data_IF_174585237152
#
_entry.id   IF_174585237152
#
_cell.length_a   1.000
_cell.length_b   1.000
_cell.length_c   1.000
_cell.angle_alpha   90.00
_cell.angle_beta   90.00
_cell.angle_gamma   90.00
#
_symmetry.space_group_name_H-M   'P 1'
#
loop_
_entity.id
_entity.type
_entity.pdbx_description
1 polymer ?
#
# COMPACT_ATOMS: atom_id res chain seq x y z
N UNK A 1 -19.58 15.80 -9.96
CA UNK A 1 -18.30 15.24 -9.98
C UNK A 1 -18.73 13.86 -10.24
N UNK A 2 -17.49 13.26 -11.14
CA UNK A 2 -17.38 11.71 -11.09
C UNK A 2 -17.38 10.95 -10.05
N UNK A 3 -17.73 9.68 -10.04
CA UNK A 3 -17.54 9.02 -9.00
C UNK A 3 -16.14 8.77 -8.44
N UNK A 4 -15.26 8.81 -9.06
CA UNK A 4 -13.39 8.32 -9.29
C UNK A 4 -12.87 9.42 -8.71
N UNK A 5 -13.66 10.74 -8.82
CA UNK A 5 -12.82 11.89 -7.46
C UNK A 5 -13.06 11.87 -6.28
N UNK A 6 -14.51 11.44 -6.02
CA UNK A 6 -15.04 11.13 -4.61
C UNK A 6 -14.23 9.77 -4.27
N UNK A 7 -13.62 8.94 -4.67
CA UNK A 7 -13.17 7.85 -4.36
C UNK A 7 -11.55 8.63 -4.11
N UNK A 8 -10.88 8.95 -4.97
CA UNK A 8 -9.44 9.57 -4.69
C UNK A 8 -9.71 10.49 -2.91
N UNK A 9 -10.75 11.33 -3.38
CA UNK A 9 -10.57 12.18 -1.77
C UNK A 9 -11.27 11.28 -0.48
N UNK A 10 -12.03 10.35 -0.54
CA UNK A 10 -12.26 9.06 0.55
C UNK A 10 -10.90 8.46 0.87
N UNK A 11 -10.28 8.43 -0.36
CA UNK A 11 -8.64 7.63 0.33
C UNK A 11 -7.90 8.44 0.94
N UNK A 12 -7.78 9.66 0.98
CA UNK A 12 -6.97 10.52 1.41
C UNK A 12 -7.61 10.94 2.82
N UNK A 13 -8.77 11.30 3.03
CA UNK A 13 -9.49 11.02 4.28
C UNK A 13 -9.32 9.61 5.16
N UNK A 14 -9.35 8.43 4.56
CA UNK A 14 -9.03 6.75 5.56
C UNK A 14 -7.50 7.41 5.39
N UNK A 15 -6.54 7.75 4.84
CA UNK A 15 -4.99 7.85 5.58
C UNK A 15 -5.27 8.67 6.31
N UNK A 16 -5.76 9.81 6.61
CA UNK A 16 -5.33 10.78 8.02
C UNK A 16 -5.83 10.10 9.28
N UNK A 17 -6.99 8.97 9.17
CA UNK A 17 -7.63 8.21 10.19
C UNK A 17 -6.63 7.09 10.20
N UNK A 18 -6.39 6.43 8.94
CA UNK A 18 -5.79 4.93 9.52
C UNK A 18 -4.43 5.21 9.77
N UNK A 19 -3.37 6.31 9.62
CA UNK A 19 -2.14 6.56 9.82
C UNK A 19 -1.82 6.88 11.48
N UNK A 20 -2.70 7.66 12.11
CA UNK A 20 -2.75 7.33 13.82
C UNK A 20 -3.22 6.38 14.41
N UNK A 21 -4.26 5.17 13.70
CA UNK A 21 -4.26 3.93 14.07
C UNK A 21 -3.55 3.43 14.15
N UNK A 22 -2.80 2.88 12.72
CA UNK A 22 -1.71 1.95 12.32
C UNK A 22 -0.13 2.56 13.36
N UNK A 23 -0.07 4.00 13.86
CA UNK A 23 0.95 4.02 14.87
C UNK A 23 0.78 3.47 16.11
N UNK A 24 -0.68 3.67 16.47
CA UNK A 24 -1.39 3.68 17.64
C UNK A 24 -0.96 2.00 18.08
N UNK A 25 -1.58 1.23 17.30
CA UNK A 25 -1.29 -0.18 17.14
C UNK A 25 0.06 -0.70 16.90
N UNK A 26 1.12 -0.22 16.21
CA UNK A 26 2.58 -0.41 16.26
C UNK A 26 3.02 -0.18 17.69
N UNK A 27 2.78 0.48 19.02
CA UNK A 27 2.89 0.26 20.15
C UNK A 27 2.87 -0.89 20.70
N UNK A 28 1.39 -1.61 20.10
CA UNK A 28 1.00 -2.98 20.84
C UNK A 28 2.24 -4.08 20.53
N UNK A 29 2.77 -3.93 19.46
CA UNK A 29 3.71 -5.32 19.48
C UNK A 29 4.90 -4.24 19.32
N UNK A 30 5.32 -3.50 20.09
CA UNK A 30 6.94 -2.84 20.50
C UNK A 30 7.36 -3.52 21.95
N UNK A 31 8.36 -4.04 22.68
CA UNK A 31 8.51 -3.67 24.08
C UNK A 31 8.44 -2.27 24.43
N UNK A 32 8.01 -2.50 25.32
CA UNK A 32 7.43 -0.51 26.45
C UNK A 32 8.72 0.21 26.78
N UNK A 33 8.72 1.56 25.72
CA UNK A 33 9.70 1.90 25.91
C UNK A 33 10.17 2.22 27.58
N UNK A 34 11.23 2.68 28.07
CA UNK A 34 11.18 3.13 29.81
C UNK A 34 12.10 4.33 30.07
N UNK A 35 11.97 5.67 29.24
CA UNK A 35 12.72 6.55 29.44
C UNK A 35 12.64 6.86 31.12
N UNK A 36 11.17 6.72 31.44
CA UNK A 36 11.64 7.97 32.82
C UNK A 36 11.96 6.94 34.13
N UNK A 37 11.61 5.39 33.77
CA UNK A 37 11.59 4.70 34.97
C UNK A 37 10.89 4.13 35.89
N UNK A 38 9.83 5.63 35.51
CA UNK A 38 8.33 5.31 36.68
C UNK A 38 7.12 4.40 35.38
N UNK A 39 6.45 3.72 36.18
CA UNK A 39 5.86 2.36 35.20
C UNK A 39 4.50 3.13 34.98
N UNK A 40 3.60 4.32 35.23
CA UNK A 40 3.12 5.17 35.12
C UNK A 40 3.17 6.42 33.65
N UNK A 41 4.70 7.18 34.05
CA UNK A 41 4.70 7.92 33.03
C UNK A 41 5.76 6.75 31.54
N UNK A 42 6.02 6.00 31.73
CA UNK A 42 6.69 4.90 30.71
C UNK A 42 5.47 4.96 29.94
N UNK A 43 4.20 4.28 30.57
CA UNK A 43 3.00 3.55 30.41
C UNK A 43 2.29 4.70 29.10
N UNK A 44 2.32 6.11 29.77
CA UNK A 44 1.98 7.18 29.15
C UNK A 44 2.75 8.00 27.95
N UNK A 45 3.78 7.66 28.13
CA UNK A 45 4.87 7.65 26.86
C UNK A 45 4.67 6.59 25.93
N UNK A 46 4.80 5.79 26.16
CA UNK A 46 4.44 4.64 25.39
C UNK A 46 3.36 4.42 24.24
N UNK A 47 1.90 4.65 24.92
CA UNK A 47 0.69 4.51 24.14
C UNK A 47 0.35 5.77 23.83
N UNK A 48 0.68 7.00 24.11
CA UNK A 48 -0.27 8.01 24.09
C UNK A 48 0.99 8.92 23.57
N UNK A 49 2.46 9.38 24.27
CA UNK A 49 3.30 10.53 23.47
C UNK A 49 3.76 9.88 22.15
N UNK A 50 4.51 8.54 21.85
CA UNK A 50 5.09 8.21 21.19
C UNK A 50 4.43 7.58 19.77
N UNK A 51 3.29 7.66 19.67
CA UNK A 51 2.01 7.19 18.50
C UNK A 51 1.38 9.15 18.48
N UNK A 52 1.39 10.03 18.98
CA UNK A 52 1.20 11.26 18.82
C UNK A 52 2.25 11.88 18.43
N UNK A 53 3.15 11.78 18.70
CA UNK A 53 4.68 12.36 18.12
C UNK A 53 4.61 11.77 16.71
N UNK A 54 4.32 10.45 16.48
CA UNK A 54 4.50 10.31 15.54
C UNK A 54 3.35 10.09 13.97
N UNK A 55 2.24 10.42 14.63
CA UNK A 55 1.21 10.50 13.67
C UNK A 55 0.65 11.97 13.32
N UNK A 56 0.84 12.87 14.28
CA UNK A 56 0.64 14.43 14.00
C UNK A 56 1.38 15.09 13.11
N UNK A 57 2.65 14.85 12.70
CA UNK A 57 3.59 15.04 11.16
C UNK A 57 2.42 14.70 9.94
N UNK A 58 2.47 13.11 9.96
CA UNK A 58 1.46 12.78 8.52
C UNK A 58 0.19 13.21 8.49
N UNK A 59 -0.87 13.46 9.62
CA UNK A 59 -1.86 13.96 9.62
C UNK A 59 -1.50 15.74 9.50
N UNK A 60 -0.72 16.35 9.71
CA UNK A 60 -0.26 17.63 8.94
C UNK A 60 0.21 17.91 7.53
N UNK A 61 0.70 17.24 7.35
CA UNK A 61 1.07 16.99 5.62
C UNK A 61 -0.16 16.67 4.91
N UNK A 62 -0.95 15.59 5.28
CA UNK A 62 -1.82 15.22 5.18
C UNK A 62 -3.16 16.39 4.90
N UNK A 63 -3.13 16.96 5.76
CA UNK A 63 -3.66 18.29 5.63
C UNK A 63 -3.42 19.58 4.89
N UNK A 64 -2.47 19.66 4.95
CA UNK A 64 -1.65 20.89 3.91
C UNK A 64 -1.44 20.31 2.57
N UNK A 65 -1.48 18.93 2.35
CA UNK A 65 -0.95 18.78 0.54
C UNK A 65 -2.58 18.09 -0.04
N UNK A 66 -3.78 17.94 1.07
CA UNK A 66 -4.87 17.14 0.73
C UNK A 66 -5.21 17.02 -1.08
N UNK A 67 -5.34 18.27 -1.63
CA UNK A 67 -5.58 17.87 -3.29
C UNK A 67 -4.34 17.58 -3.94
N UNK A 68 -3.56 17.95 -3.62
CA UNK A 68 -1.98 17.32 -4.50
C UNK A 68 -2.23 15.59 -4.31
N UNK A 69 -2.53 15.45 -2.94
CA UNK A 69 -2.46 13.68 -2.41
C UNK A 69 -3.72 13.01 -3.13
N UNK A 70 -4.76 13.98 -3.80
CA UNK A 70 -5.88 13.23 -3.97
C UNK A 70 -5.47 13.32 -5.37
N UNK A 71 -4.95 14.43 -6.18
CA UNK A 71 -4.98 14.21 -7.67
C UNK A 71 -3.58 13.21 -7.59
N UNK A 72 -3.13 13.22 -6.92
CA UNK A 72 -1.86 12.09 -6.77
C UNK A 72 -2.42 10.44 -7.65
N UNK A 73 -3.48 10.46 -6.29
CA UNK A 73 -4.07 8.57 -6.09
C UNK A 73 -4.79 8.54 -7.89
N UNK A 74 -5.15 9.89 -8.19
CA UNK A 74 -6.07 9.85 -9.43
C UNK A 74 -5.46 9.84 -10.29
N UNK A 75 -4.23 10.46 -10.54
CA UNK A 75 -3.11 10.16 -11.54
C UNK A 75 -2.82 8.88 -11.42
N UNK A 76 -2.37 7.99 -10.56
CA UNK A 76 -1.77 7.01 -10.27
C UNK A 76 -2.76 5.84 -10.36
N UNK A 77 -3.91 6.16 -10.04
CA UNK A 77 -5.47 4.99 -10.60
C UNK A 77 -5.39 5.05 -12.37
N UNK A 78 -5.28 6.36 -12.76
CA UNK A 78 -4.96 6.10 -14.35
C UNK A 78 -4.14 5.56 -14.95
N UNK A 79 -2.85 6.02 -14.24
CA UNK A 79 -1.42 5.20 -14.85
C UNK A 79 -1.57 3.59 -14.84
N UNK A 80 -1.93 3.08 -13.58
CA UNK A 80 -2.28 1.64 -12.76
C UNK A 80 -3.15 0.73 -13.65
N UNK A 81 -4.14 1.74 -13.59
CA UNK A 81 -5.48 0.78 -14.43
C UNK A 81 -5.37 0.05 -15.37
N UNK A 82 -4.05 0.11 -16.17
CA UNK A 82 -3.79 -0.41 -17.47
C UNK A 82 -2.93 -1.84 -16.73
N UNK A 83 -2.64 -2.30 -15.81
CA UNK A 83 -2.25 -3.38 -15.19
C UNK A 83 -3.34 -3.88 -14.58
N UNK A 84 -3.44 -5.59 -14.96
CA UNK A 84 -4.74 -6.17 -14.69
C UNK A 84 -4.99 -6.18 -13.08
N UNK A 85 -6.22 -5.97 -12.64
CA UNK A 85 -6.70 -6.02 -11.05
C UNK A 85 -6.08 -6.88 -10.11
N UNK A 86 -5.68 -8.13 -10.70
CA UNK A 86 -4.88 -9.35 -9.75
C UNK A 86 -3.65 -8.27 -9.38
N UNK A 87 -2.81 -8.12 -10.32
CA UNK A 87 -1.28 -8.20 -10.27
C UNK A 87 -1.59 -6.57 -9.30
N UNK A 88 -1.94 -5.87 -9.77
CA UNK A 88 -2.15 -4.38 -8.87
C UNK A 88 -2.58 -5.18 -7.32
N UNK A 89 -2.96 -5.88 -7.20
CA UNK A 89 -3.57 -5.89 -5.48
C UNK A 89 -2.75 -6.81 -5.11
N UNK A 90 -1.88 -8.15 -5.76
CA UNK A 90 -0.52 -8.36 -5.08
C UNK A 90 0.68 -7.62 -4.76
N UNK A 91 0.64 -7.24 -5.89
CA UNK A 91 2.38 -6.33 -5.30
C UNK A 91 1.91 -5.06 -4.85
N UNK A 92 0.72 -4.60 -5.06
CA UNK A 92 0.28 -3.38 -4.07
C UNK A 92 0.19 -3.53 -2.56
N UNK A 93 -0.35 -5.06 -2.43
CA UNK A 93 -0.51 -5.60 -0.80
C UNK A 93 0.92 -5.65 -0.53
N UNK A 94 1.59 -6.83 -0.95
CA UNK A 94 2.88 -6.76 -0.87
C UNK A 94 3.89 -4.80 -0.46
N UNK A 95 3.58 -4.30 -1.44
CA UNK A 95 4.15 -2.94 -1.15
C UNK A 95 3.82 -2.55 0.07
N UNK A 96 2.64 -2.16 0.04
CA UNK A 96 1.88 -1.92 1.22
C UNK A 96 2.70 -2.25 2.75
N UNK A 97 2.54 -3.94 2.72
CA UNK A 97 3.31 -4.68 3.66
C UNK A 97 4.63 -3.96 3.60
N UNK A 98 5.34 -4.07 2.98
CA UNK A 98 6.92 -3.12 3.12
C UNK A 98 7.17 -2.19 3.58
N UNK A 99 5.78 -1.36 3.15
CA UNK A 99 6.12 -0.05 3.34
C UNK A 99 5.19 0.36 5.22
N UNK A 100 4.19 -0.43 5.48
CA UNK A 100 3.58 -0.57 6.97
C UNK A 100 4.89 -1.37 7.65
N UNK A 101 5.80 -2.21 7.68
CA UNK A 101 6.24 -2.99 8.27
C UNK A 101 7.46 -2.41 8.54
N UNK A 102 8.14 -2.00 7.38
CA UNK A 102 9.70 -1.91 7.30
C UNK A 102 9.93 -0.22 7.12
N UNK A 103 9.56 0.45 6.31
CA UNK A 103 9.71 1.83 5.78
C UNK A 103 9.56 3.04 6.55
N UNK A 104 8.04 2.15 6.98
CA UNK A 104 7.17 3.81 7.36
C UNK A 104 7.45 3.91 8.74
N UNK A 105 7.88 2.82 9.77
CA UNK A 105 8.57 2.81 11.16
C UNK A 105 9.96 3.79 11.32
N UNK A 106 10.55 3.32 10.38
CA UNK A 106 12.23 3.60 9.75
C UNK A 106 12.25 5.42 9.61
N UNK A 107 11.01 5.53 8.75
CA UNK A 107 11.07 6.79 7.65
C UNK A 107 10.48 8.11 8.87
N UNK A 108 8.96 7.48 9.75
CA UNK A 108 8.44 8.84 10.40
C UNK A 108 9.40 9.25 11.54
N UNK A 109 10.04 8.56 12.63
CA UNK A 109 11.15 9.41 13.27
C UNK A 109 11.88 10.62 12.85
N UNK A 110 12.05 9.93 11.27
CA UNK A 110 13.17 11.11 10.71
C UNK A 110 12.31 12.46 9.99
N UNK A 111 10.94 11.91 9.65
CA UNK A 111 10.16 12.87 9.25
C UNK A 111 9.35 13.82 10.08
N UNK A 112 9.18 13.14 11.40
CA UNK A 112 8.75 13.77 12.74
C UNK A 112 9.66 15.18 13.36
N UNK A 113 10.91 14.66 12.94
CA UNK A 113 11.97 15.64 13.30
C UNK A 113 11.83 16.62 11.56
N UNK A 114 11.89 16.19 10.72
CA UNK A 114 11.87 17.88 9.49
C UNK A 114 10.49 18.31 9.28
N UNK A 115 9.50 17.67 9.77
CA UNK A 115 8.24 18.24 9.95
C UNK A 115 7.93 19.52 11.23
N UNK A 116 8.69 18.80 12.36
CA UNK A 116 8.41 19.69 13.40
C UNK A 116 9.70 20.85 12.90
N UNK A 117 11.16 20.83 12.71
CA UNK A 117 11.44 22.33 11.96
C UNK A 117 10.58 22.95 10.96
N UNK A 118 10.13 22.31 9.89
CA UNK A 118 9.35 23.06 9.03
C UNK A 118 8.06 24.10 9.56
N UNK A 119 7.49 23.19 10.45
CA UNK A 119 6.21 23.83 11.18
C UNK A 119 6.79 24.73 11.86
N UNK A 120 7.62 24.80 12.71
CA UNK A 120 8.84 26.12 13.54
C UNK A 120 8.99 26.91 13.08
N UNK A 121 9.41 26.84 12.13
CA UNK A 121 9.86 27.72 11.03
C UNK A 121 9.03 28.57 10.09
N UNK A 122 7.41 27.82 10.06
CA UNK A 122 6.42 28.65 9.81
C UNK A 122 5.46 29.30 10.57
N UNK A 123 5.69 28.73 12.16
CA UNK A 123 4.94 29.78 13.10
C UNK A 123 5.96 30.83 13.31
N UNK A 124 7.14 30.51 13.37
CA UNK A 124 7.93 31.87 13.45
C UNK A 124 7.92 33.14 12.18
N UNK A 125 7.47 32.61 11.31
CA UNK A 125 7.29 33.51 10.12
C UNK A 125 6.26 34.11 10.29
N UNK A 126 5.22 33.36 10.36
CA UNK A 126 3.67 33.98 10.68
C UNK A 126 4.02 35.10 11.84
N UNK A 127 4.03 34.54 13.26
CA UNK A 127 3.78 34.34 14.12
C UNK A 127 4.84 35.82 15.17
N UNK A 128 6.06 34.97 14.54
CA UNK A 128 7.55 35.66 15.12
C UNK A 128 7.43 37.44 14.13
N UNK A 129 7.52 36.96 12.98
CA UNK A 129 7.83 38.03 11.86
C UNK A 129 6.49 38.89 11.88
N UNK A 130 4.99 38.57 11.01
CA UNK A 130 4.50 38.87 10.89
C UNK A 130 3.69 39.63 12.23
N UNK A 131 3.21 38.86 13.58
CA UNK A 131 2.22 39.57 14.56
C UNK A 131 3.31 40.24 15.50
N UNK A 132 4.35 39.82 15.78
CA UNK A 132 5.29 40.70 16.99
C UNK A 132 6.16 41.22 16.22
N UNK A 133 6.24 41.61 14.86
CA UNK A 133 7.19 42.83 14.17
C UNK A 133 8.72 41.94 14.09
N UNK A 134 9.07 40.65 13.73
CA UNK A 134 10.26 40.07 14.02
C UNK A 134 11.62 40.59 14.94
N UNK A 135 11.14 41.18 16.01
CA UNK A 135 11.98 41.59 17.43
C UNK A 135 12.98 40.31 17.98
N UNK A 136 13.26 40.74 18.78
CA UNK A 136 14.05 39.94 19.70
C UNK A 136 13.47 38.93 20.37
N UNK A 137 12.06 39.31 20.96
CA UNK A 137 10.82 38.71 21.50
C UNK A 137 10.49 37.46 20.89
N UNK A 138 10.23 38.08 19.41
CA UNK A 138 9.51 37.38 18.17
C UNK A 138 10.99 36.20 18.30
N UNK A 139 11.90 36.12 17.80
CA UNK A 139 12.91 35.68 17.31
C UNK A 139 13.22 34.41 18.75
N UNK A 140 12.93 34.63 20.18
CA UNK A 140 13.13 34.12 21.31
C UNK A 140 11.81 33.00 20.95
N UNK A 141 11.06 33.19 20.61
CA UNK A 141 9.85 32.57 20.78
C UNK A 141 9.28 31.81 19.58
N UNK A 142 9.83 31.61 18.46
CA UNK A 142 10.02 30.61 17.67
C UNK A 142 11.31 29.71 18.02
N UNK A 143 12.09 30.38 18.53
CA UNK A 143 13.40 29.41 19.04
C UNK A 143 12.47 28.43 20.14
N UNK A 144 12.20 28.88 21.04
CA UNK A 144 11.42 27.85 21.52
C UNK A 144 10.15 27.01 21.40
N UNK A 145 9.68 27.59 19.90
CA UNK A 145 9.11 26.73 19.75
C UNK A 145 9.54 25.64 19.02
N UNK A 146 10.67 25.67 18.07
CA UNK A 146 11.22 24.93 17.41
C UNK A 146 11.97 24.03 18.12
N UNK A 147 12.62 24.40 19.08
CA UNK A 147 13.03 23.31 19.91
C UNK A 147 12.21 22.76 20.56
N UNK A 148 10.44 23.07 21.57
CA UNK A 148 9.97 21.98 22.15
C UNK A 148 9.64 21.24 21.17
N UNK A 149 9.32 21.16 19.60
CA UNK A 149 8.66 20.49 18.43
C UNK A 149 9.67 19.76 17.49
N UNK A 150 11.12 20.02 18.13
CA UNK A 150 11.77 19.19 17.56
C UNK A 150 12.76 18.25 19.08
N UNK A 151 12.67 18.48 20.22
CA UNK A 151 13.03 17.90 20.96
C UNK A 151 12.19 16.40 21.32
N UNK A 152 11.00 16.91 21.26
CA UNK A 152 10.02 15.58 21.70
C UNK A 152 9.97 14.85 20.70
N UNK A 153 10.12 15.23 19.28
CA UNK A 153 10.17 13.97 18.25
C UNK A 153 11.87 13.08 18.30
N UNK A 154 12.71 14.19 18.75
CA UNK A 154 14.21 13.40 18.94
C UNK A 154 14.26 12.97 19.83
N UNK A 155 13.50 12.87 21.13
CA UNK A 155 13.59 11.90 22.53
C UNK A 155 13.07 10.78 22.02
N UNK A 156 11.57 11.01 21.39
CA UNK A 156 10.83 9.70 20.88
C UNK A 156 11.49 8.89 20.03
N UNK A 157 12.45 9.49 18.88
CA UNK A 157 13.50 8.62 18.40
C UNK A 157 14.89 8.07 19.13
N UNK A 158 14.85 8.45 19.60
CA UNK A 158 16.14 8.06 20.81
C UNK A 158 15.85 6.42 21.47
N UNK A 159 14.46 6.70 21.72
CA UNK A 159 14.11 5.66 22.59
C UNK A 159 13.34 4.48 21.57
N UNK A 160 12.61 4.53 20.95
CA UNK A 160 11.92 4.14 19.78
C UNK A 160 12.82 3.15 19.34
N UNK A 161 14.04 3.53 18.47
CA UNK A 161 14.69 3.35 17.31
C UNK A 161 15.37 1.40 18.00
N UNK A 162 16.04 1.80 19.38
CA UNK A 162 16.70 0.65 19.60
C UNK A 162 15.71 -0.84 19.69
N UNK A 163 14.76 -0.13 20.61
CA UNK A 163 13.68 -0.96 20.73
C UNK A 163 13.11 -1.55 19.17
N UNK A 164 12.87 -1.02 18.48
CA UNK A 164 12.04 -1.59 17.38
C UNK A 164 13.32 -1.71 15.93
N UNK A 165 14.60 -1.35 16.18
CA UNK A 165 15.49 -2.24 15.39
C UNK A 165 15.78 -3.96 16.15
N UNK A 166 15.61 -4.09 17.01
CA UNK A 166 15.47 -5.16 18.19
C UNK A 166 14.10 -5.84 17.65
N UNK A 167 12.74 -5.54 17.78
CA UNK A 167 11.86 -6.22 16.62
C UNK A 167 11.96 -6.39 15.21
N UNK A 168 12.61 -5.29 14.67
CA UNK A 168 12.68 -5.05 12.97
C UNK A 168 13.62 -7.06 12.60
N UNK A 169 14.46 -6.94 13.81
CA UNK A 169 15.20 -8.62 13.55
C UNK A 169 14.28 -9.62 13.99
N UNK A 170 13.66 -9.63 14.68
CA UNK A 170 12.04 -10.54 14.97
C UNK A 170 11.84 -10.66 13.83
N UNK A 171 11.30 -9.40 13.47
CA UNK A 171 10.05 -9.19 12.09
C UNK A 171 10.88 -10.16 11.06
N UNK A 172 12.10 -9.73 10.41
CA UNK A 172 12.95 -10.45 9.58
C UNK A 172 13.43 -12.11 9.74
N UNK A 173 13.24 -12.70 11.01
CA UNK A 173 12.92 -13.99 11.44
C UNK A 173 11.69 -14.48 10.97
N UNK A 174 10.96 -13.82 11.30
CA UNK A 174 9.40 -14.54 11.49
C UNK A 174 9.05 -14.36 9.73
N UNK A 175 9.58 -13.31 9.02
CA UNK A 175 9.20 -12.91 7.70
C UNK A 175 10.15 -14.24 6.67
N UNK A 176 11.13 -14.85 6.94
CA UNK A 176 11.76 -15.64 6.35
C UNK A 176 11.68 -17.31 6.49
N UNK A 177 10.58 -17.11 7.77
CA UNK A 177 9.84 -18.23 7.93
C UNK A 177 8.52 -18.80 8.20
N UNK A 178 7.49 -18.61 8.73
CA UNK A 178 6.05 -18.86 8.51
C UNK A 178 5.31 -17.53 7.74
N UNK A 179 5.68 -16.58 7.75
CA UNK A 179 4.62 -14.95 7.92
C UNK A 179 4.69 -14.66 6.62
N UNK A 180 5.73 -14.94 5.99
CA UNK A 180 6.27 -15.11 4.52
C UNK A 180 5.29 -15.69 3.45
N UNK A 181 5.18 -17.47 4.06
CA UNK A 181 4.19 -18.20 3.41
C UNK A 181 2.82 -17.93 3.31
N UNK A 182 2.37 -17.25 4.48
CA UNK A 182 1.00 -16.90 4.70
C UNK A 182 0.51 -15.83 3.88
N UNK A 183 1.47 -14.59 3.81
CA UNK A 183 1.05 -13.32 3.38
C UNK A 183 1.51 -13.53 1.43
N UNK A 184 2.10 -14.15 1.31
CA UNK A 184 2.43 -14.92 -0.15
C UNK A 184 1.09 -15.49 -0.60
N UNK A 185 0.54 -16.45 -0.08
CA UNK A 185 -0.09 -17.64 0.44
C UNK A 185 -1.25 -16.89 -0.11
N UNK A 186 -1.89 -15.44 0.63
CA UNK A 186 -3.05 -15.15 0.78
C UNK A 186 -2.97 -14.19 -0.47
N UNK A 187 -2.00 -13.62 -1.27
CA UNK A 187 -1.76 -12.87 -2.03
C UNK A 187 -1.96 -13.57 -3.61
N UNK A 188 -1.85 -14.74 -3.49
CA UNK A 188 -1.58 -15.63 -4.78
C UNK A 188 -2.97 -16.64 -4.50
N UNK A 189 -3.67 -16.88 -3.25
CA UNK A 189 -5.20 -17.42 -3.92
C UNK A 189 -5.69 -16.06 -4.44
N UNK A 190 -5.68 -14.58 -3.71
CA UNK A 190 -6.23 -13.67 -4.85
C UNK A 190 -5.93 -13.58 -5.95
N UNK A 191 -4.80 -13.76 -6.37
CA UNK A 191 -4.53 -13.44 -8.05
C UNK A 191 -4.86 -14.45 -8.70
N UNK A 192 -5.10 -16.14 -8.24
CA UNK A 192 -5.40 -17.05 -9.31
C UNK A 192 -7.01 -16.93 -8.78
N UNK A 193 -7.63 -16.60 -8.17
CA UNK A 193 -9.32 -16.07 -8.15
C UNK A 193 -9.33 -15.89 -8.86
N UNK A 194 -8.89 -13.95 -9.79
CA UNK A 194 -9.09 -13.38 -10.33
C UNK A 194 -8.69 -13.39 -11.38
N UNK A 195 -7.78 -14.34 -11.70
CA UNK A 195 -7.65 -14.99 -13.10
C UNK A 195 -8.53 -16.04 -13.00
N UNK A 196 -9.29 -16.82 -12.44
CA UNK A 196 -10.50 -17.32 -13.02
C UNK A 196 -10.98 -16.65 -14.05
N UNK A 197 -11.72 -15.47 -13.38
CA UNK A 197 -13.00 -13.93 -13.65
C UNK A 197 -12.17 -13.90 -15.37
N UNK A 198 -10.87 -13.50 -15.32
CA UNK A 198 -11.02 -12.78 -16.12
C UNK A 198 -11.15 -13.53 -17.36
N UNK A 199 -11.42 -14.70 -18.17
CA UNK A 199 -11.91 -15.08 -19.57
C UNK A 199 -13.36 -14.59 -19.61
N UNK A 200 -14.10 -14.53 -18.26
CA UNK A 200 -15.66 -14.30 -18.72
C UNK A 200 -15.80 -12.80 -18.62
N UNK A 201 -14.57 -12.26 -18.08
CA UNK A 201 -14.68 -10.32 -17.93
C UNK A 201 -14.38 -10.37 -19.85
N UNK A 202 -13.50 -11.23 -20.66
CA UNK A 202 -12.71 -11.36 -21.76
C UNK A 202 -13.82 -11.59 -22.87
N UNK A 203 -15.36 -12.84 -22.35
CA UNK A 203 -16.22 -12.53 -23.34
C UNK A 203 -17.12 -11.49 -23.52
N UNK A 204 -17.25 -10.97 -22.17
CA UNK A 204 -18.58 -10.03 -22.01
C UNK A 204 -17.74 -8.65 -22.87
N UNK A 205 -16.78 -8.66 -22.86
CA UNK A 205 -15.79 -7.42 -23.81
C UNK A 205 -15.59 -7.75 -24.98
N UNK A 206 -15.34 -8.39 -25.67
CA UNK A 206 -16.09 -8.87 -26.90
C UNK A 206 -17.21 -8.87 -27.31
N UNK A 207 -18.27 -9.41 -26.50
CA UNK A 207 -19.91 -9.35 -26.65
C UNK A 207 -20.03 -7.42 -27.11
N UNK A 208 -19.75 -6.74 -26.38
CA UNK A 208 -19.57 -5.44 -25.99
C UNK A 208 -18.91 -4.75 -27.74
N UNK A 209 -18.00 -5.20 -27.87
CA UNK A 209 -17.43 -4.70 -29.15
C UNK A 209 -18.48 -5.09 -30.13
N UNK A 210 -18.94 -6.21 -30.36
CA UNK A 210 -19.76 -6.72 -31.32
C UNK A 210 -21.07 -5.83 -31.54
N UNK A 211 -21.65 -5.43 -30.10
CA UNK A 211 -22.77 -4.51 -30.25
C UNK A 211 -22.72 -3.50 -30.42
N UNK A 212 -21.32 -2.91 -30.42
CA UNK A 212 -20.94 -1.70 -30.35
C UNK A 212 -20.83 -1.14 -32.25
N UNK A 213 -20.17 -2.56 -32.72
CA UNK A 213 -19.84 -2.70 -33.97
C UNK A 213 -20.90 -2.78 -34.93
N UNK A 214 -22.10 -3.36 -34.68
CA UNK A 214 -23.12 -4.13 -35.15
C UNK A 214 -24.78 -2.84 -35.09
N UNK A 215 -24.41 -2.27 -34.41
CA UNK A 215 -25.61 -1.65 -33.49
C UNK A 215 -25.70 -0.24 -32.82
N UNK A 216 -24.05 0.35 -33.34
CA UNK A 216 -24.11 1.81 -32.40
C UNK A 216 -24.17 1.38 -30.64
N UNK A 217 -24.97 0.91 -30.26
CA UNK A 217 -25.04 1.39 -28.49
C UNK A 217 -24.63 -0.19 -28.32
N UNK A 218 -24.48 -0.74 -26.67
CA UNK A 218 -23.69 -1.50 -25.73
C UNK A 218 -25.50 -1.92 -25.21
N UNK A 219 -26.02 -3.14 -25.93
CA UNK A 219 -27.07 -4.01 -25.09
C UNK A 219 -26.47 -4.83 -24.04
N UNK A 220 -25.25 -5.83 -24.25
CA UNK A 220 -24.64 -6.66 -23.38
C UNK A 220 -24.16 -5.99 -22.50
N UNK A 221 -24.96 -5.37 -21.11
CA UNK A 221 -24.20 -5.43 -19.58
C UNK A 221 -23.12 -6.10 -19.26
N UNK A 222 -21.89 -6.13 -18.81
CA UNK A 222 -21.20 -7.36 -17.83
C UNK A 222 -21.86 -6.97 -16.76
N UNK A 223 -22.16 -8.85 -15.69
CA UNK A 223 -22.72 -8.51 -14.51
C UNK A 223 -21.21 -8.71 -13.96
N UNK A 224 -20.79 -7.70 -13.63
CA UNK A 224 -19.82 -7.14 -13.06
C UNK A 224 -19.77 -7.93 -11.18
N UNK A 225 -20.81 -7.49 -10.56
CA UNK A 225 -21.47 -7.85 -9.49
C UNK A 225 -21.24 -9.46 -9.29
N UNK A 226 -21.67 -10.00 -9.96
CA UNK A 226 -21.82 -11.59 -10.39
C UNK A 226 -20.44 -12.42 -10.24
N UNK A 227 -19.63 -11.81 -11.50
CA UNK A 227 -18.12 -12.07 -11.76
C UNK A 227 -17.23 -11.63 -10.53
N UNK A 228 -17.32 -10.66 -9.81
CA UNK A 228 -17.18 -10.44 -8.25
C UNK A 228 -17.30 -11.43 -7.19
N UNK A 229 -18.37 -12.02 -7.28
CA UNK A 229 -19.03 -12.64 -6.19
C UNK A 229 -18.35 -14.03 -6.59
N UNK A 230 -18.42 -14.49 -7.76
CA UNK A 230 -17.68 -15.81 -8.16
C UNK A 230 -15.93 -15.66 -7.50
N UNK A 231 -15.57 -14.76 -7.89
CA UNK A 231 -13.91 -14.70 -7.39
C UNK A 231 -13.78 -14.29 -5.93
N UNK A 232 -14.43 -13.78 -5.59
CA UNK A 232 -14.48 -13.77 -3.65
C UNK A 232 -14.66 -15.24 -3.21
N UNK A 233 -15.89 -15.78 -3.98
CA UNK A 233 -15.93 -17.20 -3.73
C UNK A 233 -14.63 -18.02 -3.96
N UNK A 234 -14.50 -17.98 -5.19
CA UNK A 234 -13.07 -18.74 -5.38
C UNK A 234 -11.59 -18.48 -4.29
N UNK A 235 -11.94 -16.99 -3.97
CA UNK A 235 -10.77 -16.61 -3.09
C UNK A 235 -11.09 -17.71 -1.75
N UNK A 236 -12.18 -17.61 -1.20
CA UNK A 236 -12.33 -18.12 0.24
C UNK A 236 -11.65 -19.45 0.15
N UNK A 237 -12.31 -20.22 -1.35
CA UNK A 237 -11.87 -21.76 -1.31
C UNK A 237 -10.75 -22.16 -1.48
N UNK A 238 -9.74 -21.07 -2.33
CA UNK A 238 -8.25 -20.65 -2.40
C UNK A 238 -7.47 -20.98 -1.13
N UNK A 239 -7.67 -20.04 -0.46
CA UNK A 239 -7.41 -19.82 1.11
C UNK A 239 -7.53 -21.21 2.16
N UNK A 240 -8.57 -21.70 1.81
CA UNK A 240 -8.85 -22.78 2.96
C UNK A 240 -7.81 -23.69 2.72
N UNK A 241 -7.80 -24.04 0.56
CA UNK A 241 -6.99 -25.01 0.66
C UNK A 241 -5.27 -24.81 0.84
N UNK A 242 -4.70 -23.67 0.25
CA UNK A 242 -3.81 -23.25 0.12
C UNK A 242 -2.73 -23.13 2.06
N UNK A 243 -3.74 -22.44 2.65
CA UNK A 243 -2.50 -22.22 4.19
C UNK A 243 -2.65 -23.11 4.90
N UNK A 244 -1.16 -23.29 5.62
CA UNK A 244 -0.72 -24.28 6.64
C UNK A 244 -2.31 -24.05 8.03
N UNK A 245 -2.50 -24.80 9.04
CA UNK A 245 -3.03 -24.33 9.81
C UNK A 245 -2.80 -23.60 11.08
N UNK A 246 -3.64 -22.37 11.41
CA UNK A 246 -2.97 -21.18 11.97
C UNK A 246 -3.24 -21.70 13.59
N UNK A 247 -2.13 -21.41 14.22
CA UNK A 247 -2.51 -21.36 16.13
C UNK A 247 -2.74 -20.86 16.21
N UNK A 248 -3.86 -20.08 16.71
CA UNK A 248 -4.51 -19.41 17.51
C UNK A 248 -4.37 -19.03 19.13
N UNK A 249 -4.87 -18.56 20.04
CA UNK A 249 -5.06 -18.77 21.30
C UNK A 249 -6.11 -19.43 21.67
N UNK A 250 -6.90 -19.60 21.01
CA UNK A 250 -8.61 -20.18 21.22
C UNK A 250 -8.22 -21.82 20.72
N UNK A 251 -7.56 -21.88 19.60
CA UNK A 251 -7.30 -23.53 19.19
C UNK A 251 -6.42 -23.60 17.59
N UNK A 252 -6.92 -24.55 16.98
CA UNK A 252 -5.85 -24.50 15.67
C UNK A 252 -7.11 -24.23 14.42
N UNK A 253 -7.07 -23.74 13.56
CA UNK A 253 -7.94 -23.44 12.59
C UNK A 253 -7.55 -24.12 11.54
N UNK A 254 -8.19 -25.05 11.04
CA UNK A 254 -7.92 -26.50 10.21
C UNK A 254 -7.70 -25.69 8.91
N UNK A 255 -6.80 -25.57 8.21
CA UNK A 255 -6.79 -25.08 6.96
C UNK A 255 -6.20 -26.73 6.27
N UNK A 256 -6.47 -26.83 4.97
CA UNK A 256 -5.61 -27.84 4.29
C UNK A 256 -3.88 -28.18 3.96
N UNK A 257 -3.39 -27.00 4.36
CA UNK A 257 -1.83 -26.72 3.96
C UNK A 257 -1.49 -27.52 2.00
N UNK A 258 -2.65 -27.66 1.20
CA UNK A 258 -2.14 -27.84 0.00
C UNK A 258 -1.29 -26.96 -0.82
N UNK A 259 -0.21 -26.63 -0.39
CA UNK A 259 0.39 -25.54 -1.02
C UNK A 259 1.05 -25.83 -2.64
N UNK A 260 1.44 -27.62 -2.23
CA UNK A 260 2.38 -28.14 -3.00
C UNK A 260 1.20 -28.46 -4.70
N UNK A 261 -0.60 -28.35 -4.66
CA UNK A 261 -1.18 -28.25 -5.67
C UNK A 261 -1.44 -26.97 -6.13
N UNK A 262 -1.26 -25.58 -5.27
CA UNK A 262 -1.03 -24.41 -5.43
C UNK A 262 0.31 -24.50 -6.74
N UNK A 263 1.02 -24.90 -6.27
CA UNK A 263 2.70 -24.51 -7.10
C UNK A 263 2.31 -25.09 -8.06
N UNK A 264 1.80 -26.31 -8.51
CA UNK A 264 2.15 -27.20 -9.47
C UNK A 264 1.29 -27.09 -10.36
N UNK A 265 0.14 -26.93 -9.99
CA UNK A 265 -1.25 -27.05 -10.97
C UNK A 265 -2.18 -25.55 -10.93
N UNK A 266 -2.29 -25.25 -10.00
CA UNK A 266 -3.24 -23.75 -10.09
C UNK A 266 -2.68 -22.48 -10.54
N UNK A 267 -1.07 -22.25 -10.29
CA UNK A 267 -0.45 -21.09 -10.68
C UNK A 267 0.15 -21.28 -12.22
N UNK A 268 0.43 -22.62 -12.75
CA UNK A 268 0.53 -22.68 -14.36
C UNK A 268 -0.80 -22.82 -14.90
N UNK A 269 -2.21 -23.30 -14.41
CA UNK A 269 -3.67 -22.77 -15.17
C UNK A 269 -4.17 -21.46 -14.99
N UNK A 270 -3.44 -20.76 -14.46
CA UNK A 270 -3.80 -19.17 -13.93
C UNK A 270 -3.05 -18.25 -15.05
N UNK A 271 -1.72 -19.01 -14.94
CA UNK A 271 -0.42 -18.83 -15.66
C UNK A 271 -1.06 -18.39 -17.22
N UNK A 272 -1.10 -19.90 -17.73
CA UNK A 272 -2.09 -20.82 -18.86
C UNK A 272 -3.23 -19.63 -18.97
N UNK A 273 -3.97 -19.16 -18.80
CA UNK A 273 -4.99 -18.06 -18.73
C UNK A 273 -4.83 -16.94 -19.12
N UNK A 274 -3.87 -16.42 -18.30
CA UNK A 274 -2.98 -15.19 -18.68
C UNK A 274 -2.24 -14.83 -20.38
N UNK A 275 -1.43 -16.18 -20.72
CA UNK A 275 -0.96 -15.95 -21.37
C UNK A 275 -2.02 -16.60 -22.80
N UNK A 276 -2.97 -16.93 -22.94
CA UNK A 276 -3.89 -17.60 -23.51
C UNK A 276 -4.42 -15.95 -24.00
N UNK A 277 -4.95 -15.38 -22.93
CA UNK A 277 -5.39 -14.08 -23.04
C UNK A 277 -5.10 -12.97 -23.82
N UNK A 278 -3.24 -12.90 -23.45
CA UNK A 278 -2.47 -12.28 -23.97
C UNK A 278 -2.25 -12.49 -25.69
N UNK A 279 -2.19 -13.79 -26.29
CA UNK A 279 -1.87 -13.98 -27.52
C UNK A 279 -3.24 -13.64 -28.49
N UNK A 280 -4.34 -13.95 -27.65
CA UNK A 280 -5.74 -14.00 -28.09
C UNK A 280 -5.86 -12.02 -28.65
N UNK A 281 -5.43 -11.60 -27.94
CA UNK A 281 -5.36 -10.07 -27.69
C UNK A 281 -4.26 -9.88 -29.17
N UNK A 282 -2.71 -9.89 -28.78
CA UNK A 282 -2.19 -9.83 -30.11
C UNK A 282 -2.43 -10.24 -31.18
N UNK A 283 -3.26 -11.56 -31.25
CA UNK A 283 -3.86 -11.94 -32.71
C UNK A 283 -4.86 -11.30 -33.41
N UNK A 284 -5.76 -10.86 -32.58
CA UNK A 284 -6.66 -9.76 -32.82
C UNK A 284 -6.62 -8.38 -33.10
N UNK A 285 -5.54 -7.64 -33.11
CA UNK A 285 -4.53 -6.53 -32.90
C UNK A 285 -5.91 -5.33 -32.30
N UNK A 286 -6.52 -5.87 -31.24
CA UNK A 286 -7.45 -4.92 -30.66
C UNK A 286 -6.62 -3.75 -30.49
N UNK A 287 -6.75 -2.81 -30.79
CA UNK A 287 -6.42 -1.16 -30.93
C UNK A 287 -7.71 -0.35 -30.45
N UNK A 288 -7.66 -0.47 -29.11
CA UNK A 288 -8.54 0.24 -28.46
C UNK A 288 -8.84 -0.79 -26.83
N UNK A 289 -8.50 0.44 -25.96
CA UNK A 289 -8.73 1.05 -24.26
C UNK A 289 -8.49 0.02 -23.53
N UNK A 290 -8.01 1.36 -22.57
CA UNK A 290 -7.27 1.09 -20.94
C UNK A 290 -7.86 -0.05 -20.45
N UNK A 291 -7.34 -1.25 -20.57
CA UNK A 291 -7.48 -2.45 -19.67
C UNK A 291 -5.92 -2.74 -19.37
N UNK A 292 -5.04 -3.05 -20.96
CA UNK A 292 -4.03 -3.60 -20.80
C UNK A 292 -3.14 -2.93 -21.50
N UNK A 293 -3.05 -1.47 -21.92
CA UNK A 293 -2.36 -0.20 -22.09
C UNK A 293 -0.74 -0.51 -23.01
N UNK A 294 0.09 0.28 -23.38
CA UNK A 294 0.75 0.60 -24.46
C UNK A 294 2.16 -0.48 -24.16
N UNK A 295 3.20 -0.39 -24.57
CA UNK A 295 4.35 -0.71 -24.84
C UNK A 295 5.36 -1.16 -23.60
N UNK A 296 5.23 -0.23 -22.73
CA UNK A 296 5.12 0.03 -21.11
C UNK A 296 4.54 -1.24 -20.42
N UNK A 297 3.41 -1.41 -20.97
CA UNK A 297 2.64 -2.69 -20.39
C UNK A 297 2.91 -4.15 -20.45
N UNK A 298 3.08 -4.38 -21.52
CA UNK A 298 4.06 -5.49 -22.29
C UNK A 298 4.98 -5.58 -21.49
N UNK A 299 5.66 -4.59 -20.84
CA UNK A 299 7.39 -4.49 -20.33
C UNK A 299 6.53 -4.89 -18.16
N UNK A 300 5.79 -4.03 -18.21
CA UNK A 300 5.36 -4.54 -16.74
C UNK A 300 4.56 -5.96 -16.27
N UNK A 301 3.85 -6.39 -17.53
CA UNK A 301 3.26 -8.04 -17.60
C UNK A 301 4.46 -8.87 -17.68
N UNK A 302 5.33 -8.80 -18.45
CA UNK A 302 6.50 -9.35 -18.90
C UNK A 302 7.88 -9.42 -17.13
N UNK A 303 7.99 -8.51 -16.89
CA UNK A 303 8.60 -8.32 -15.63
C UNK A 303 7.58 -8.98 -14.41
N UNK A 304 6.29 -9.22 -14.62
CA UNK A 304 5.91 -9.74 -13.16
C UNK A 304 5.31 -10.99 -13.65
N UNK A 305 5.67 -11.76 -14.79
CA UNK A 305 5.08 -13.21 -15.14
C UNK A 305 6.90 -13.59 -15.14
N UNK A 306 8.12 -12.75 -15.48
CA UNK A 306 9.59 -13.27 -14.60
C UNK A 306 9.26 -13.70 -13.23
N UNK A 307 8.77 -12.55 -12.42
CA UNK A 307 8.46 -13.04 -10.95
C UNK A 307 7.82 -14.02 -10.48
N UNK A 308 6.71 -14.14 -11.22
CA UNK A 308 5.85 -15.86 -10.94
C UNK A 308 6.63 -17.15 -10.96
N UNK A 309 7.37 -17.19 -11.78
CA UNK A 309 8.49 -17.85 -12.75
C UNK A 309 9.92 -18.49 -11.60
N UNK A 310 10.30 -17.33 -10.80
CA UNK A 310 11.03 -17.29 -10.42
C UNK A 310 10.93 -17.63 -8.80
N UNK A 311 9.05 -17.51 -8.33
CA UNK A 311 9.32 -17.90 -7.28
C UNK A 311 9.62 -19.28 -6.19
N UNK A 312 9.67 -20.35 -7.41
CA UNK A 312 10.26 -21.70 -6.41
C UNK A 312 11.87 -21.86 -6.47
N UNK A 313 12.57 -20.52 -6.98
CA UNK A 313 14.09 -21.07 -7.14
C UNK A 313 15.06 -20.46 -5.45
N UNK A 314 14.60 -19.54 -5.11
CA UNK A 314 15.23 -18.44 -4.13
C UNK A 314 14.57 -17.92 -3.51
N UNK A 315 14.68 -18.05 -1.62
CA UNK A 315 14.04 -17.03 -0.80
C UNK A 315 14.93 -15.50 -0.80
N UNK A 316 15.61 -15.42 -1.21
CA UNK A 316 16.63 -14.27 -1.11
C UNK A 316 15.84 -13.55 -2.47
N UNK A 317 15.80 -14.18 -3.64
CA UNK A 317 15.00 -14.01 -4.68
C UNK A 317 13.96 -13.56 -4.53
N UNK A 318 12.96 -14.44 -3.84
CA UNK A 318 11.56 -13.56 -3.73
C UNK A 318 11.33 -12.26 -2.77
N UNK A 319 12.51 -12.29 -1.65
CA UNK A 319 12.80 -10.94 -1.07
C UNK A 319 12.82 -9.70 -1.84
N UNK A 320 14.18 -10.48 -2.83
CA UNK A 320 14.54 -9.20 -3.80
C UNK A 320 13.40 -8.14 -4.68
N UNK A 321 12.68 -9.66 -5.06
CA UNK A 321 11.43 -8.84 -5.65
C UNK A 321 10.11 -8.32 -5.16
N UNK A 322 9.70 -8.63 -3.85
CA UNK A 322 8.93 -8.14 -3.45
C UNK A 322 9.42 -6.48 -2.89
N UNK A 323 10.67 -6.40 -2.91
CA UNK A 323 11.40 -5.21 -2.62
C UNK A 323 11.44 -4.00 -3.94
N UNK A 324 11.70 -4.66 -4.81
CA UNK A 324 11.77 -4.19 -6.35
C UNK A 324 10.67 -3.67 -6.67
N UNK A 325 9.22 -4.35 -6.39
CA UNK A 325 8.09 -4.13 -6.52
C UNK A 325 7.61 -3.00 -5.60
N UNK A 326 8.14 -2.53 -4.32
CA UNK A 326 7.98 -1.65 -3.44
C UNK A 326 8.63 -0.81 -4.56
N UNK A 327 10.01 -0.54 -4.84
CA UNK A 327 10.62 0.64 -5.51
C UNK A 327 9.80 0.63 -7.02
N UNK A 328 8.86 -0.04 -7.53
CA UNK A 328 8.54 0.61 -8.47
C UNK A 328 6.88 1.27 -8.06
N UNK A 329 6.48 0.44 -7.18
CA UNK A 329 5.39 1.45 -6.86
C UNK A 329 5.50 3.02 -5.79
N UNK A 330 6.27 3.05 -5.22
CA UNK A 330 6.96 4.32 -4.91
C UNK A 330 7.75 5.07 -5.44
N UNK A 331 8.34 4.51 -7.06
CA UNK A 331 8.75 5.50 -7.67
C UNK A 331 7.37 6.08 -8.71
N UNK A 332 6.86 5.28 -8.93
CA UNK A 332 5.69 5.83 -9.90
C UNK A 332 4.65 7.00 -9.02
N UNK A 333 4.55 6.48 -7.39
CA UNK A 333 3.80 7.51 -6.27
C UNK A 333 4.46 8.56 -6.73
N UNK A 334 6.27 8.34 -6.32
CA UNK A 334 6.63 10.12 -6.37
C UNK A 334 6.60 10.84 -7.68
N UNK A 335 6.62 10.24 -9.41
CA UNK A 335 6.21 10.85 -10.02
C UNK A 335 4.97 10.98 -10.12
N UNK A 336 3.72 10.96 -9.90
CA UNK A 336 2.51 11.09 -10.05
C UNK A 336 2.33 12.50 -8.88
N UNK A 337 2.79 12.23 -7.30
CA UNK A 337 2.93 13.32 -6.97
C UNK A 337 3.71 14.24 -7.60
N UNK A 338 4.70 14.40 -8.13
CA UNK A 338 5.19 15.46 -8.66
C UNK A 338 4.65 15.96 -9.95
N UNK A 339 3.76 15.49 -10.61
CA UNK A 339 2.81 15.73 -11.79
C UNK A 339 1.58 16.51 -11.03
N UNK A 340 1.03 15.88 -9.96
CA UNK A 340 -0.39 16.26 -9.30
C UNK A 340 0.06 17.34 -8.78
N UNK A 341 -1.15 18.06 -9.28
CA UNK A 341 -1.45 19.57 -9.52
C UNK A 341 -1.69 20.02 -7.46
N UNK A 342 -1.12 21.11 -6.67
CA UNK A 342 -1.71 21.53 -5.77
C UNK A 342 -3.11 22.23 -5.06
N UNK A 343 -3.37 22.22 -6.51
CA UNK A 343 -4.94 22.96 -6.50
C UNK A 343 -6.07 22.22 -6.30
N UNK A 344 -7.11 22.33 -6.23
CA UNK A 344 -8.71 21.80 -6.39
C UNK A 344 -8.92 21.51 -7.93
N UNK A 345 -8.71 19.76 -8.28
CA UNK A 345 -9.06 20.29 -9.83
C UNK A 345 -10.64 19.97 -9.97
N UNK A 346 -11.13 20.32 -10.48
CA UNK A 346 -13.10 20.64 -10.99
C UNK A 346 -13.21 19.12 -11.78
#
# INVERSE_FOLDING_TARGET
MSPDWLLSRVTVVLLAIVGPIYFFLLMLFIPQMMPFGDPWLDFLFHYLAAPTVFSLPWIGTIYYQRYRLANTVHIMDETITAVPLRWRVFYGANAAFILMVFILPMATPVIALIEGLVVAGHVFYRVGVGKLGGGKPAALLGVVVAIGLCILPAFVMIEFLPVYLNLWTNILLAWESFWLQIAYGFAQCLVNALSFGAPVYFIYFGAQQYDRGLYGEVYTKTPTAKIRLMEFILFIVFLFIYLPPIPTPFGIIPFLDQSNLFYNYINWASLAIVGIMILVKFRLKVEGDTTIGGVSNIFVIGLFLVVELFFKANLVLITSIIWLAFIIYAALAVVSYLRASSRELY
#
